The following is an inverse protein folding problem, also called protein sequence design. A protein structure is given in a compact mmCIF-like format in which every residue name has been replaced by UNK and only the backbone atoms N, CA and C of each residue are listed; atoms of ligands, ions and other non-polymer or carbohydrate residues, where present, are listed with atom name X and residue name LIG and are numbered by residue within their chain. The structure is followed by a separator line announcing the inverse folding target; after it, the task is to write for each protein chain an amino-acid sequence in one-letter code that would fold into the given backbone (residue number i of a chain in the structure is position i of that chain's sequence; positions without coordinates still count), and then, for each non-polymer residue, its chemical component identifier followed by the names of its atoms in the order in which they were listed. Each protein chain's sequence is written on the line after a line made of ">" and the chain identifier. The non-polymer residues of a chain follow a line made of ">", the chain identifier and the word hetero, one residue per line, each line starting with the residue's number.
data_IF_370159265171
#
_entry.id   IF_370159265171
#
_cell.length_a   1.000
_cell.length_b   1.000
_cell.length_c   1.000
_cell.angle_alpha   90.00
_cell.angle_beta   90.00
_cell.angle_gamma   90.00
#
_symmetry.space_group_name_H-M   'P 1'
#
loop_
_entity.id
_entity.type
_entity.pdbx_description
1 polymer ?
#
# COMPACT_ATOMS: atom_id res chain seq x y z
N UNK A 1 -21.06 -0.84 -3.69
CA UNK A 1 -20.67 -0.37 -4.94
C UNK A 1 -19.90 0.43 -5.21
N UNK A 2 -18.80 0.48 -5.67
CA UNK A 2 -17.86 2.00 -5.99
C UNK A 2 -18.22 2.66 -6.06
N UNK A 3 -18.36 4.00 -5.73
CA UNK A 3 -18.91 5.29 -5.95
C UNK A 3 -18.63 5.66 -7.63
N UNK A 4 -19.05 6.46 -8.30
CA UNK A 4 -19.37 6.84 -9.53
C UNK A 4 -17.70 7.84 -9.69
N UNK A 5 -18.23 8.22 -9.05
CA UNK A 5 -15.78 9.25 -9.11
C UNK A 5 -14.99 8.34 -8.90
N UNK A 6 -14.57 7.30 -7.53
CA UNK A 6 -13.80 6.42 -7.90
C UNK A 6 -13.60 5.58 -9.34
N UNK A 7 -14.55 5.11 -9.39
CA UNK A 7 -14.77 3.94 -10.99
C UNK A 7 -14.21 5.34 -12.04
N UNK A 8 -14.44 6.22 -12.19
CA UNK A 8 -14.27 7.25 -13.45
C UNK A 8 -12.63 7.89 -13.64
N UNK A 9 -12.57 8.15 -12.02
CA UNK A 9 -10.54 8.10 -11.94
C UNK A 9 -9.81 7.08 -12.36
N UNK A 10 -10.73 5.83 -11.72
CA UNK A 10 -9.67 4.67 -11.75
C UNK A 10 -9.13 4.56 -13.04
N UNK A 11 -10.65 4.22 -14.31
CA UNK A 11 -10.53 3.68 -15.57
C UNK A 11 -10.12 4.79 -16.18
N UNK A 12 -9.85 6.33 -15.66
CA UNK A 12 -8.93 7.23 -16.62
C UNK A 12 -7.72 6.56 -16.51
N UNK A 13 -7.07 6.90 -15.77
CA UNK A 13 -5.95 5.93 -15.04
C UNK A 13 -5.29 4.89 -15.97
N UNK A 14 -6.32 3.71 -15.90
CA UNK A 14 -6.24 2.60 -16.49
C UNK A 14 -6.06 2.79 -18.31
N UNK A 15 -6.63 3.22 -18.89
CA UNK A 15 -6.41 4.23 -19.81
C UNK A 15 -5.28 4.60 -20.70
N UNK A 16 -4.70 5.48 -19.24
CA UNK A 16 -2.88 6.37 -19.13
C UNK A 16 -2.03 5.55 -19.89
N UNK A 17 -1.48 5.51 -20.64
CA UNK A 17 0.05 4.88 -20.79
C UNK A 17 0.98 4.96 -20.01
N UNK A 18 1.30 4.32 -18.64
CA UNK A 18 2.13 4.60 -17.84
C UNK A 18 3.68 4.49 -17.84
N UNK A 19 3.97 5.70 -17.35
CA UNK A 19 5.96 6.04 -17.47
C UNK A 19 6.38 5.92 -15.90
N UNK A 20 7.75 4.95 -16.22
CA UNK A 20 8.60 5.53 -15.18
C UNK A 20 8.83 6.44 -14.35
N UNK A 21 8.47 6.75 -13.32
CA UNK A 21 8.80 5.50 -12.59
C UNK A 21 7.21 5.29 -11.64
N UNK A 22 6.62 5.96 -12.44
CA UNK A 22 5.34 5.68 -11.43
C UNK A 22 3.94 5.02 -12.46
N UNK A 23 4.44 3.63 -12.51
CA UNK A 23 4.12 2.43 -13.06
C UNK A 23 3.01 2.01 -11.83
N UNK A 24 1.58 2.32 -12.20
CA UNK A 24 0.51 2.29 -11.91
C UNK A 24 0.17 0.29 -11.30
N UNK A 25 0.14 -0.10 -10.47
CA UNK A 25 -0.62 -1.91 -9.57
C UNK A 25 -1.03 -2.44 -10.80
N UNK A 26 -1.43 -3.52 -11.40
CA UNK A 26 -2.73 -3.71 -12.22
C UNK A 26 -3.94 -3.99 -11.31
N UNK A 27 -5.02 -3.50 -12.38
CA UNK A 27 -6.35 -3.75 -11.77
C UNK A 27 -6.89 -5.30 -10.87
N UNK A 28 -6.53 -6.21 -10.92
CA UNK A 28 -6.69 -6.78 -9.89
C UNK A 28 -6.02 -6.84 -8.49
N UNK A 29 -4.74 -6.28 -8.33
CA UNK A 29 -3.72 -6.11 -7.47
C UNK A 29 -4.76 -4.95 -6.53
N UNK A 30 -5.12 -3.75 -7.21
CA UNK A 30 -5.82 -3.14 -6.79
C UNK A 30 -7.34 -3.38 -6.12
N UNK A 31 -8.01 -4.47 -7.11
CA UNK A 31 -9.25 -5.07 -6.08
C UNK A 31 -9.09 -5.57 -4.87
N UNK A 32 -7.66 -6.43 -5.17
CA UNK A 32 -7.15 -7.13 -3.72
C UNK A 32 -6.90 -6.19 -2.70
N UNK A 33 -6.17 -5.50 -3.15
CA UNK A 33 -6.02 -4.53 -1.72
C UNK A 33 -7.45 -3.63 -1.38
N UNK A 34 -8.30 -3.25 -1.99
CA UNK A 34 -9.78 -3.14 -1.51
C UNK A 34 -10.35 -4.24 -0.81
N UNK A 35 -9.99 -5.50 -1.10
CA UNK A 35 -11.18 -6.49 -0.72
C UNK A 35 -10.06 -7.13 0.75
N UNK A 36 -9.15 -6.75 0.68
CA UNK A 36 -7.81 -6.77 2.04
C UNK A 36 -8.67 -5.63 3.68
N UNK A 37 -8.85 -4.39 2.56
CA UNK A 37 -9.31 -3.36 3.55
C UNK A 37 -10.62 -3.37 4.31
N UNK A 38 -11.63 -3.51 2.96
CA UNK A 38 -12.85 -3.48 3.20
C UNK A 38 -13.43 -4.02 4.36
N UNK A 39 -13.21 -5.15 4.84
CA UNK A 39 -13.88 -6.01 5.63
C UNK A 39 -13.15 -5.23 7.21
N UNK A 40 -12.16 -4.43 7.33
CA UNK A 40 -12.02 -4.39 8.58
C UNK A 40 -12.09 -2.69 8.99
N UNK A 41 -12.88 -2.54 10.50
CA UNK A 41 -13.59 -1.72 10.95
C UNK A 41 -12.73 -0.35 11.08
N UNK A 42 -12.25 0.66 10.87
CA UNK A 42 -11.53 1.86 11.42
C UNK A 42 -10.47 1.55 11.29
N UNK A 43 -9.60 0.46 9.73
CA UNK A 43 -8.44 0.28 9.24
C UNK A 43 -7.68 1.47 9.20
N UNK A 44 -6.71 1.92 9.78
CA UNK A 44 -5.59 2.81 9.16
C UNK A 44 -4.63 1.80 8.55
N UNK A 45 -4.48 2.25 7.07
CA UNK A 45 -3.54 1.96 6.43
C UNK A 45 -2.38 2.81 6.31
N UNK A 46 -1.49 2.25 6.05
CA UNK A 46 -0.20 2.85 5.76
C UNK A 46 0.71 2.71 4.01
N UNK A 47 0.55 3.34 3.08
CA UNK A 47 0.78 3.08 1.38
C UNK A 47 2.47 3.68 1.41
N UNK A 48 3.24 2.90 0.94
CA UNK A 48 5.05 3.33 0.92
C UNK A 48 4.93 3.14 -0.61
N UNK A 49 4.95 4.27 -1.53
CA UNK A 49 4.73 4.25 -2.45
C UNK A 49 4.21 4.99 -2.71
N UNK A 50 3.23 5.87 -3.13
CA UNK A 50 1.61 6.36 -3.21
C UNK A 50 2.07 6.38 -4.89
N UNK A 51 2.59 6.95 -5.45
CA UNK A 51 2.80 6.96 -7.29
C UNK A 51 1.71 8.46 -7.37
N UNK A 52 0.83 7.94 -8.17
CA UNK A 52 0.05 8.78 -8.57
C UNK A 52 -1.63 8.26 -8.04
N UNK A 53 -1.30 7.76 -6.88
CA UNK A 53 -2.39 7.19 -6.25
C UNK A 53 -3.48 6.39 -6.69
N UNK A 54 -2.99 5.45 -7.52
CA UNK A 54 -3.89 4.25 -8.40
C UNK A 54 -4.30 3.66 -7.15
N UNK A 55 -3.60 2.93 -6.27
CA UNK A 55 -3.48 2.27 -5.48
C UNK A 55 -4.08 2.65 -4.13
N UNK A 56 -3.80 3.91 -3.88
CA UNK A 56 -4.84 4.41 -2.83
C UNK A 56 -6.01 4.75 -3.10
N UNK A 57 -6.50 5.01 -3.96
CA UNK A 57 -7.81 4.93 -4.20
C UNK A 57 -8.25 3.73 -3.99
N UNK A 58 -8.07 2.64 -4.48
CA UNK A 58 -8.07 1.23 -4.41
C UNK A 58 -8.43 0.76 -2.67
N UNK A 59 -7.73 1.33 -2.08
CA UNK A 59 -7.31 1.16 -0.34
C UNK A 59 -8.24 2.20 0.54
N UNK A 60 -8.22 3.35 -0.32
CA UNK A 60 -9.41 4.31 -0.05
C UNK A 60 -10.82 4.23 0.16
N UNK A 61 -11.14 3.42 -1.16
CA UNK A 61 -12.37 3.67 -1.59
C UNK A 61 -12.60 1.76 -0.14
N UNK A 62 -11.83 1.23 -0.08
CA UNK A 62 -11.97 -0.03 0.76
C UNK A 62 -12.32 0.55 2.07
N UNK A 63 -10.98 1.87 2.97
CA UNK A 63 -10.92 1.74 4.15
C UNK A 63 -12.41 2.50 4.50
N UNK A 64 -13.13 3.85 3.67
CA UNK A 64 -14.37 4.46 3.62
C UNK A 64 -15.40 3.57 4.23
N UNK A 65 -16.22 2.07 3.76
CA UNK A 65 -16.52 1.69 4.23
C UNK A 65 -17.06 1.80 5.18
N UNK A 66 -15.81 1.58 6.21
CA UNK A 66 -15.88 1.04 7.86
C UNK A 66 -15.25 1.83 8.95
N UNK A 67 -15.07 3.31 7.70
CA UNK A 67 -14.61 4.72 9.11
C UNK A 67 -13.05 4.57 8.83
N UNK A 68 -11.83 3.53 7.99
CA UNK A 68 -10.53 3.74 8.17
C UNK A 68 -10.21 4.59 7.21
N UNK A 69 -9.15 5.01 7.41
CA UNK A 69 -8.05 6.14 6.81
C UNK A 69 -7.47 5.43 6.12
N UNK A 70 -5.92 6.12 5.00
CA UNK A 70 -5.10 5.82 4.12
C UNK A 70 -4.32 6.99 4.49
N UNK A 71 -2.72 6.83 5.29
CA UNK A 71 -1.60 7.68 5.11
C UNK A 71 -1.11 7.09 3.78
N UNK A 72 -0.66 7.61 2.60
CA UNK A 72 0.14 7.37 1.75
C UNK A 72 1.41 8.20 1.71
N UNK A 73 2.69 7.60 1.38
CA UNK A 73 4.15 8.56 0.94
C UNK A 73 4.71 8.44 -0.27
N UNK A 74 4.73 9.41 -0.72
CA UNK A 74 5.14 9.85 -2.51
C UNK A 74 6.59 10.85 -2.17
N UNK A 75 7.18 10.12 -2.89
CA UNK A 75 8.77 10.94 -2.77
C UNK A 75 8.85 12.08 -3.96
N UNK A 76 8.46 11.91 -4.67
CA UNK A 76 8.18 12.86 -5.90
C UNK A 76 7.02 13.87 -5.84
N UNK A 77 7.43 15.31 -5.69
CA UNK A 77 6.65 16.24 -5.93
C UNK A 77 5.98 16.63 -6.69
N UNK A 78 6.29 16.18 -8.60
CA UNK A 78 5.11 16.06 -9.28
C UNK A 78 4.32 14.79 -9.35
N UNK A 79 5.00 13.47 -8.74
CA UNK A 79 3.85 12.35 -8.73
C UNK A 79 2.92 12.74 -7.38
N UNK A 80 3.48 13.30 -6.52
CA UNK A 80 2.53 13.78 -5.53
C UNK A 80 1.30 15.09 -5.82
N UNK A 81 1.75 15.42 -6.93
CA UNK A 81 0.63 16.95 -7.48
C UNK A 81 -0.22 15.65 -7.84
N UNK A 82 0.11 14.53 -9.13
CA UNK A 82 -0.79 13.75 -9.63
C UNK A 82 -1.81 13.15 -8.73
N UNK A 83 -1.43 12.66 -7.74
CA UNK A 83 -1.84 12.00 -6.17
C UNK A 83 -2.84 12.79 -5.90
N UNK A 84 -2.89 14.15 -5.75
CA UNK A 84 -3.30 14.97 -4.67
C UNK A 84 -4.74 15.48 -5.53
N UNK A 85 -4.60 15.55 -7.41
CA UNK A 85 -5.95 15.43 -8.08
C UNK A 85 -6.43 14.44 -8.15
N UNK A 86 -6.06 12.96 -8.41
CA UNK A 86 -6.62 11.73 -8.48
C UNK A 86 -7.50 11.89 -7.31
N UNK A 87 -7.04 11.87 -5.97
CA UNK A 87 -7.50 11.41 -4.55
C UNK A 87 -9.30 12.46 -4.60
N UNK A 88 -8.39 13.76 -5.13
CA UNK A 88 -9.66 14.64 -5.03
C UNK A 88 -10.57 14.50 -5.63
N UNK A 89 -10.45 13.94 -7.28
CA UNK A 89 -11.70 13.65 -8.06
C UNK A 89 -12.12 12.58 -7.57
N UNK A 90 -11.28 11.45 -7.15
CA UNK A 90 -12.39 10.11 -6.54
C UNK A 90 -13.38 10.74 -5.21
N UNK A 91 -13.24 11.82 -4.91
CA UNK A 91 -13.71 12.29 -3.73
C UNK A 91 -13.23 11.85 -2.46
N UNK A 92 -12.01 11.56 -1.91
CA UNK A 92 -11.29 10.29 -0.94
C UNK A 92 -10.22 11.44 -0.04
N UNK A 93 -10.31 12.84 -0.19
CA UNK A 93 -9.72 13.79 0.00
C UNK A 93 -9.66 14.05 2.10
N UNK A 94 -11.03 13.38 2.29
CA UNK A 94 -11.30 12.99 3.83
C UNK A 94 -10.88 11.37 4.64
N UNK A 95 -10.25 10.69 3.26
CA UNK A 95 -10.15 9.39 3.62
C UNK A 95 -8.52 8.65 3.81
N UNK A 96 -7.89 9.66 2.35
CA UNK A 96 -6.96 9.36 2.21
C UNK A 96 -6.11 10.78 2.22
N UNK A 97 -4.75 10.55 3.17
CA UNK A 97 -3.23 11.94 3.79
C UNK A 97 -2.09 11.57 2.77
N UNK A 98 -1.77 12.29 2.36
CA UNK A 98 -0.05 12.44 1.67
C UNK A 98 0.79 12.96 2.45
N UNK A 99 2.08 12.24 2.64
CA UNK A 99 3.42 12.72 3.47
C UNK A 99 3.81 12.67 2.07
N UNK A 100 4.76 13.82 1.25
CA UNK A 100 5.58 14.26 1.01
C UNK A 100 6.63 13.91 1.27
N UNK A 101 7.72 13.15 0.79
CA UNK A 101 8.88 12.99 1.65
C UNK A 101 9.48 11.21 1.15
N UNK A 102 10.77 11.16 1.87
CA UNK A 102 11.70 9.39 1.52
C UNK A 102 10.70 8.50 2.77
N UNK A 103 10.29 7.42 1.53
CA UNK A 103 9.54 6.71 3.53
C UNK A 103 10.69 6.12 4.34
N UNK A 104 11.76 6.12 3.80
CA UNK A 104 13.14 5.58 5.07
C UNK A 104 12.49 7.13 6.07
N UNK A 105 12.86 7.95 6.15
CA UNK A 105 12.70 8.82 7.06
C UNK A 105 11.21 9.49 7.17
N UNK A 106 10.40 9.46 6.70
CA UNK A 106 9.19 9.92 6.89
C UNK A 106 8.30 8.56 7.89
N UNK A 107 8.80 7.17 7.25
CA UNK A 107 8.33 6.02 8.53
C UNK A 107 8.89 6.57 9.60
N UNK A 108 10.01 6.44 10.03
CA UNK A 108 10.39 6.68 11.39
C UNK A 108 10.14 7.43 12.07
N UNK A 109 9.51 8.55 11.60
CA UNK A 109 9.06 10.21 12.03
C UNK A 109 7.37 9.54 12.54
N UNK A 110 6.85 8.64 12.03
CA UNK A 110 5.42 8.49 12.39
C UNK A 110 5.60 8.03 14.18
N UNK A 111 4.07 8.08 14.68
CA UNK A 111 3.87 7.42 15.82
C UNK A 111 2.71 6.39 16.10
N UNK A 112 1.88 6.56 14.32
CA UNK A 112 0.72 6.31 14.33
C UNK A 112 0.90 4.28 14.41
N UNK A 113 -0.13 3.47 14.93
CA UNK A 113 0.10 2.31 14.30
C UNK A 113 -1.02 2.06 13.33
N UNK A 114 -0.53 0.63 12.62
CA UNK A 114 -1.51 0.40 11.79
C UNK A 114 -1.92 -1.05 10.99
N UNK A 115 -3.34 -1.46 11.20
CA UNK A 115 -3.78 -2.08 10.37
C UNK A 115 -3.25 -3.21 9.42
N UNK A 116 -3.08 -2.39 8.29
CA UNK A 116 -2.61 -2.92 7.05
C UNK A 116 -1.35 -2.04 6.75
N UNK A 117 -0.34 -2.50 5.88
CA UNK A 117 0.76 -1.72 5.59
C UNK A 117 0.61 -2.33 4.40
N UNK A 118 0.90 -1.25 3.01
CA UNK A 118 1.38 -1.59 1.40
C UNK A 118 2.39 -1.04 0.82
N UNK A 119 3.98 -1.68 0.72
CA UNK A 119 4.86 -1.67 -0.01
C UNK A 119 4.75 -1.93 -1.48
N UNK A 120 5.42 -0.45 -1.79
CA UNK A 120 5.38 -0.68 -3.44
C UNK A 120 5.90 0.24 -3.55
N UNK A 121 7.47 0.45 -2.85
CA UNK A 121 8.20 1.43 -3.12
C UNK A 121 9.26 0.67 -4.54
N UNK A 122 11.21 1.15 -3.84
CA UNK A 122 11.82 0.69 -4.80
C UNK A 122 12.22 -0.70 -4.06
N UNK A 123 12.29 -1.47 -4.41
CA UNK A 123 12.65 -3.13 -4.27
C UNK A 123 13.84 -3.44 -3.17
N UNK A 124 15.06 -2.20 -3.70
CA UNK A 124 16.24 -2.41 -2.78
C UNK A 124 15.69 -1.70 -0.88
N UNK A 125 14.43 -1.53 -1.04
CA UNK A 125 14.70 -0.96 0.50
C UNK A 125 13.09 -1.68 1.42
N UNK A 126 12.79 -2.67 0.56
CA UNK A 126 11.56 -3.40 1.47
C UNK A 126 12.32 -4.49 2.81
N UNK A 127 12.80 -4.57 2.38
CA UNK A 127 13.38 -5.21 4.16
C UNK A 127 13.93 -4.15 4.93
N UNK A 128 14.14 -3.27 4.48
CA UNK A 128 14.18 -1.90 5.30
C UNK A 128 13.21 -1.37 5.90
N UNK A 129 12.27 -0.96 5.01
CA UNK A 129 10.88 -0.53 5.39
C UNK A 129 10.38 -1.48 6.09
N UNK A 130 9.79 -2.55 5.69
CA UNK A 130 9.76 -3.79 6.81
C UNK A 130 10.28 -3.15 8.31
N UNK A 131 11.36 -3.27 8.71
CA UNK A 131 11.62 -2.98 9.78
C UNK A 131 11.54 -1.62 10.40
N UNK A 132 11.45 -0.78 9.61
CA UNK A 132 10.95 0.53 10.10
C UNK A 132 9.31 0.56 10.62
N UNK A 133 8.44 0.02 9.71
CA UNK A 133 7.21 -0.42 10.34
C UNK A 133 6.76 -1.42 10.96
N UNK A 134 7.76 -2.71 11.16
CA UNK A 134 6.93 -3.70 12.07
C UNK A 134 6.81 -2.94 13.71
N UNK A 135 7.18 -2.20 14.47
CA UNK A 135 7.17 -1.89 15.63
C UNK A 135 5.98 -1.04 15.66
N UNK A 136 5.24 -1.01 14.24
CA UNK A 136 4.04 0.24 14.25
C UNK A 136 3.15 -0.35 13.63
N UNK A 137 2.57 -2.20 13.95
CA UNK A 137 1.75 -2.80 13.10
C UNK A 137 0.99 -3.41 14.69
N UNK A 138 0.14 -3.66 14.36
CA UNK A 138 -0.52 -3.84 15.12
C UNK A 138 -0.74 -5.41 15.33
N UNK A 139 -1.43 -6.27 16.55
CA UNK A 139 -1.79 -7.69 16.16
C UNK A 139 -2.65 -8.07 15.54
N UNK A 140 -2.40 -9.06 14.48
CA UNK A 140 -3.42 -9.26 13.07
C UNK A 140 -3.10 -8.77 11.78
N UNK A 141 -2.33 -7.25 12.14
CA UNK A 141 -2.05 -6.35 10.87
C UNK A 141 -1.32 -7.09 9.87
N UNK A 142 -1.89 -6.33 8.45
CA UNK A 142 -1.83 -7.20 7.52
C UNK A 142 -0.45 -6.37 7.02
N UNK A 143 0.70 -7.28 6.20
CA UNK A 143 1.65 -6.41 5.47
C UNK A 143 1.38 -6.51 3.85
N UNK A 144 1.60 -6.21 2.77
CA UNK A 144 1.11 -6.71 1.53
C UNK A 144 2.58 -6.03 0.82
N UNK A 145 3.46 -6.76 0.51
CA UNK A 145 4.56 -6.10 -0.89
C UNK A 145 4.80 -6.75 -1.99
N UNK A 146 4.45 -5.94 -2.86
CA UNK A 146 4.03 -6.06 -4.66
C UNK A 146 5.64 -6.49 -5.21
N UNK A 147 5.72 -6.79 -6.18
CA UNK A 147 6.27 -7.26 -6.86
C UNK A 147 7.33 -8.60 -6.79
N UNK A 148 6.87 -9.52 -6.09
CA UNK A 148 7.49 -10.72 -5.58
C UNK A 148 7.84 -11.39 -6.51
N UNK A 149 6.89 -11.86 -7.30
CA UNK A 149 7.29 -12.72 -8.57
C UNK A 149 7.43 -12.08 -9.65
N UNK A 150 7.57 -10.93 -9.91
CA UNK A 150 7.92 -10.26 -11.41
C UNK A 150 9.49 -9.82 -11.38
N UNK A 151 9.49 -9.74 -9.78
CA UNK A 151 11.32 -9.17 -9.64
C UNK A 151 11.83 -9.95 -8.22
N UNK A 152 11.94 -11.19 -8.64
CA UNK A 152 12.46 -12.37 -7.91
C UNK A 152 13.76 -12.44 -7.63
N UNK A 153 14.82 -11.18 -8.39
CA UNK A 153 16.11 -11.45 -8.16
C UNK A 153 16.49 -10.25 -7.06
N UNK A 154 15.17 -9.99 -6.82
CA UNK A 154 15.58 -8.52 -6.12
C UNK A 154 14.65 -8.68 -4.38
N UNK A 155 13.61 -9.56 -4.76
CA UNK A 155 12.62 -9.93 -3.54
C UNK A 155 12.86 -11.00 -2.66
N UNK A 156 13.77 -12.28 -3.37
CA UNK A 156 13.13 -13.30 -2.51
C UNK A 156 13.88 -13.85 -1.76
N UNK A 157 14.92 -12.68 -0.94
CA UNK A 157 15.42 -12.44 0.41
C UNK A 157 14.49 -11.94 1.12
N UNK A 158 13.56 -10.67 0.75
CA UNK A 158 12.31 -10.19 1.20
C UNK A 158 11.31 -11.52 1.99
N UNK A 159 10.94 -12.12 0.66
CA UNK A 159 9.78 -12.97 0.73
C UNK A 159 10.45 -14.22 2.14
N UNK A 160 11.17 -15.13 1.77
CA UNK A 160 12.08 -15.44 2.60
C UNK A 160 12.33 -15.74 4.16
N UNK A 161 12.58 -14.38 4.19
CA UNK A 161 12.78 -13.69 5.61
C UNK A 161 11.27 -13.07 6.28
N UNK A 162 10.23 -13.37 5.17
CA UNK A 162 9.07 -12.90 6.48
C UNK A 162 8.63 -14.36 5.87
N UNK A 163 8.65 -15.63 5.29
CA UNK A 163 7.88 -17.35 5.26
C UNK A 163 8.69 -17.54 6.69
N UNK A 164 10.05 -16.92 6.61
CA UNK A 164 11.10 -18.12 7.97
C UNK A 164 10.82 -17.33 9.40
N UNK A 165 9.81 -16.07 9.29
CA UNK A 165 9.81 -15.34 10.97
C UNK A 165 8.79 -15.53 11.52
N UNK A 166 9.20 -16.49 13.02
CA UNK A 166 7.86 -17.17 13.88
C UNK A 166 7.29 -16.12 14.40
N UNK A 167 7.10 -14.89 14.08
CA UNK A 167 5.79 -14.13 14.65
C UNK A 167 5.52 -13.31 13.64
N UNK A 168 5.58 -14.32 12.47
CA UNK A 168 4.77 -13.46 10.78
C UNK A 168 4.61 -15.23 10.25
N UNK A 169 2.88 -14.89 9.75
CA UNK A 169 2.74 -16.36 8.74
C UNK A 169 2.42 -15.49 7.38
N UNK A 170 3.13 -15.63 6.35
CA UNK A 170 3.44 -15.19 4.85
C UNK A 170 3.21 -16.19 4.16
N UNK A 171 2.11 -15.52 2.61
CA UNK A 171 2.10 -16.77 2.12
C UNK A 171 2.27 -15.54 0.95
N UNK A 172 3.08 -16.19 -0.45
CA UNK A 172 2.87 -15.58 -2.11
C UNK A 172 1.56 -15.65 -2.60
N UNK A 173 1.26 -14.69 -2.97
CA UNK A 173 -0.20 -14.48 -3.78
C UNK A 173 -0.03 -14.45 -5.21
N UNK A 174 -0.49 -14.89 -5.98
CA UNK A 174 0.17 -14.73 -7.49
C UNK A 174 -1.14 -13.76 -8.06
N UNK A 175 -1.29 -12.48 -7.56
CA UNK A 175 -2.16 -11.59 -7.96
C UNK A 175 -1.18 -10.22 -8.58
N UNK A 176 -1.83 -9.82 -9.84
CA UNK A 176 -1.04 -8.98 -10.86
C UNK A 176 0.97 -9.29 -11.01
N UNK A 177 1.82 -8.43 -10.11
CA UNK A 177 3.02 -8.69 -10.21
C UNK A 177 3.66 -9.80 -9.16
N UNK A 178 2.50 -10.30 -8.65
CA UNK A 178 2.79 -11.47 -7.24
C UNK A 178 3.01 -10.14 -5.76
N UNK A 179 2.29 -11.08 -5.11
CA UNK A 179 2.23 -10.07 -3.15
C UNK A 179 2.80 -11.31 -2.87
N UNK A 180 3.19 -10.89 -1.76
CA UNK A 180 3.79 -11.35 -0.31
C UNK A 180 2.49 -10.82 0.75
N UNK A 181 1.59 -11.18 0.89
CA UNK A 181 0.66 -10.78 2.25
C UNK A 181 1.59 -12.27 3.33
N UNK A 182 1.58 -10.86 4.27
CA UNK A 182 2.18 -11.52 5.88
C UNK A 182 1.00 -10.60 6.84
N UNK A 183 0.82 -11.69 7.97
CA UNK A 183 0.04 -11.37 9.05
C UNK A 183 0.72 -11.72 10.52
N UNK A 184 0.53 -10.40 10.91
CA UNK A 184 1.76 -9.76 12.27
C UNK A 184 0.66 -10.90 12.93
N UNK A 185 2.06 -11.96 14.03
CA UNK A 185 1.38 -12.86 15.14
C UNK A 185 1.49 -12.65 16.66
N UNK A 186 2.28 -11.56 16.55
CA UNK A 186 2.65 -10.92 18.08
C UNK A 186 2.74 -9.48 17.93
N UNK A 187 2.27 -9.27 18.85
CA UNK A 187 2.49 -7.38 19.11
C UNK A 187 3.75 -6.98 19.23
N UNK A 188 3.96 -5.78 19.00
CA UNK A 188 5.35 -5.61 18.45
C UNK A 188 5.87 -5.41 20.16
N UNK A 189 6.62 -5.77 20.16
CA UNK A 189 7.50 -5.67 21.78
C UNK A 189 8.54 -4.74 21.50
#
# INVERSE_FOLDING_TARGET
>A
MLDASVREVLARLERETPRPPAMPVPPETGRFLFSLVAPHAECEVLELGGGRGYSTIWLGAGARLLGGTVLSIERDPKIAEAWRENIAGAGLTEVAQLIEGDALEEVAALDDSFGLVFIDAADRFYEQLFQLVRPKLELGALVVADNVLSRPEHLAAYTRARQTDPTIESVTVPVGEGLDLSVVLTDPS
#
